data_IF_686883204036
#
_entry.id   IF_686883204036
#
_cell.length_a   1.000
_cell.length_b   1.000
_cell.length_c   1.000
_cell.angle_alpha   90.00
_cell.angle_beta   90.00
_cell.angle_gamma   90.00
#
_symmetry.space_group_name_H-M   'P 1'
#
loop_
_entity.id
_entity.type
_entity.pdbx_description
1 polymer ?
#
# COMPACT_ATOMS: atom_id res chain seq x y z
N UNK A 1 5.85 -0.63 -6.22
CA UNK A 1 4.27 -0.32 -6.32
C UNK A 1 3.85 0.34 -5.27
N UNK A 2 2.55 0.74 -5.45
CA UNK A 2 1.91 1.89 -3.78
C UNK A 2 0.27 1.37 -3.69
N UNK A 3 0.30 0.27 -2.80
CA UNK A 3 -0.99 0.11 -2.60
C UNK A 3 -1.71 1.09 -1.55
N UNK A 4 -2.66 1.85 -1.96
CA UNK A 4 -3.71 2.78 -1.78
C UNK A 4 -4.99 2.15 -0.95
N UNK A 5 -5.13 1.95 0.32
CA UNK A 5 -6.77 1.90 0.65
C UNK A 5 -7.73 2.92 1.09
N UNK A 6 -8.95 2.82 1.34
CA UNK A 6 -9.81 4.24 1.06
C UNK A 6 -9.32 4.91 2.30
N UNK A 7 -9.10 4.75 3.43
CA UNK A 7 -8.29 4.90 4.60
C UNK A 7 -7.51 6.00 4.79
N UNK A 8 -6.82 5.77 3.97
CA UNK A 8 -5.42 5.89 4.16
C UNK A 8 -5.00 7.46 3.28
N UNK A 9 -4.32 8.33 4.07
CA UNK A 9 -4.28 9.54 2.63
C UNK A 9 -3.04 9.28 1.69
N UNK A 10 -3.90 9.00 0.65
CA UNK A 10 -3.28 8.91 -0.46
C UNK A 10 -1.89 9.29 -1.13
N UNK A 11 -1.84 11.16 -0.84
CA UNK A 11 -0.65 11.56 -1.11
C UNK A 11 0.65 11.40 -0.29
N UNK A 12 0.46 11.00 0.67
CA UNK A 12 1.92 10.65 1.57
C UNK A 12 1.90 9.61 1.17
N UNK A 13 1.35 8.35 1.12
CA UNK A 13 1.76 6.52 -0.08
C UNK A 13 2.62 7.19 -0.93
N UNK A 14 2.22 7.68 -1.81
CA UNK A 14 2.49 8.16 -3.39
C UNK A 14 3.81 8.77 -3.61
N UNK A 15 3.53 9.78 -2.66
CA UNK A 15 5.13 10.70 -2.06
C UNK A 15 5.83 9.63 -1.80
N UNK A 16 5.86 8.72 -0.86
CA UNK A 16 7.09 7.55 -0.64
C UNK A 16 7.20 6.82 -1.45
N UNK A 17 6.29 6.46 -2.45
CA UNK A 17 6.44 5.37 -3.66
C UNK A 17 7.21 5.97 -4.60
N UNK A 18 6.73 7.47 -4.76
CA UNK A 18 7.53 8.06 -5.85
C UNK A 18 9.23 8.06 -5.12
N UNK A 19 9.59 8.84 -4.57
CA UNK A 19 10.89 8.90 -3.87
C UNK A 19 11.59 7.61 -4.10
N UNK A 20 10.86 6.10 -3.58
CA UNK A 20 11.54 4.76 -3.51
C UNK A 20 12.04 4.66 -5.36
N UNK A 21 10.92 4.81 -5.95
CA UNK A 21 10.98 4.45 -7.75
C UNK A 21 11.90 5.56 -8.20
N UNK A 22 12.23 6.69 -7.98
CA UNK A 22 13.05 7.66 -8.57
C UNK A 22 14.45 7.23 -7.93
N UNK A 23 14.92 6.70 -6.90
CA UNK A 23 15.92 6.34 -6.11
C UNK A 23 16.88 5.08 -7.17
N UNK A 24 15.68 4.33 -7.56
CA UNK A 24 15.82 2.84 -8.39
C UNK A 24 15.68 3.10 -9.58
N UNK A 25 15.60 4.00 -9.71
CA UNK A 25 15.13 4.42 -11.29
C UNK A 25 14.37 3.36 -11.99
N UNK A 26 12.91 3.16 -11.57
CA UNK A 26 11.84 2.33 -12.45
C UNK A 26 10.46 3.13 -12.07
N UNK A 27 9.59 2.43 -12.72
CA UNK A 27 8.45 3.59 -12.87
C UNK A 27 7.38 3.47 -12.06
N UNK A 28 7.24 4.28 -11.90
CA UNK A 28 5.78 4.20 -10.22
C UNK A 28 4.36 3.69 -10.87
N UNK A 29 4.27 2.56 -9.96
CA UNK A 29 2.43 2.23 -10.33
C UNK A 29 1.74 2.03 -8.74
N UNK A 30 0.64 2.69 -9.09
CA UNK A 30 0.15 2.45 -8.06
C UNK A 30 -1.36 1.83 -7.95
N UNK A 31 -1.66 1.14 -6.96
CA UNK A 31 -3.18 0.06 -7.22
C UNK A 31 -3.87 0.28 -5.93
N UNK A 32 -5.24 0.47 -6.19
CA UNK A 32 -6.14 0.81 -5.22
C UNK A 32 -6.96 -0.34 -5.16
N UNK A 33 -7.21 -1.13 -3.84
CA UNK A 33 -8.55 -2.27 -4.35
C UNK A 33 -10.01 -1.86 -3.39
N UNK A 34 -11.28 -1.97 -3.78
CA UNK A 34 -12.31 -2.04 -3.03
C UNK A 34 -12.94 -2.95 -2.76
N UNK A 35 -14.09 -3.04 -1.62
CA UNK A 35 -14.63 -4.59 -1.82
C UNK A 35 -15.49 -4.42 -2.45
N UNK A 36 -15.61 -5.55 -3.72
CA UNK A 36 -17.12 -5.80 -4.43
C UNK A 36 -18.00 -5.94 -4.07
N UNK A 37 -17.96 -6.53 -2.40
CA UNK A 37 -19.74 -6.91 -1.72
C UNK A 37 -20.03 -5.42 -0.95
N UNK A 38 -19.02 -4.73 -0.69
CA UNK A 38 -19.32 -3.50 -0.29
C UNK A 38 -20.39 -2.19 -1.46
N UNK A 39 -20.28 -2.47 -2.61
CA UNK A 39 -20.33 -1.82 -3.68
C UNK A 39 -19.81 -0.33 -3.60
N UNK A 40 -19.72 0.36 -4.55
CA UNK A 40 -19.43 1.94 -4.42
C UNK A 40 -20.17 2.86 -4.13
N UNK A 41 -19.79 3.90 -2.99
CA UNK A 41 -20.60 4.93 -2.06
C UNK A 41 -20.60 5.74 -2.84
N UNK A 42 -21.16 7.14 -2.62
CA UNK A 42 -21.30 8.64 -2.88
C UNK A 42 -19.57 9.28 -2.55
N UNK A 43 -19.11 8.43 -1.86
CA UNK A 43 -17.59 8.77 -1.27
C UNK A 43 -15.98 8.50 -1.74
N UNK A 44 -16.85 7.51 -2.10
CA UNK A 44 -15.63 6.65 -3.14
C UNK A 44 -15.43 7.48 -4.71
N UNK A 45 -16.26 7.94 -5.27
CA UNK A 45 -16.04 8.88 -6.46
C UNK A 45 -15.00 9.97 -5.98
N UNK A 46 -14.99 10.78 -4.98
CA UNK A 46 -14.24 11.55 -4.52
C UNK A 46 -13.01 11.22 -4.16
N UNK A 47 -13.12 9.93 -3.47
CA UNK A 47 -11.94 9.46 -3.22
C UNK A 47 -10.95 9.07 -4.08
N UNK A 48 -11.67 8.08 -5.15
CA UNK A 48 -11.10 8.30 -6.86
C UNK A 48 -10.22 9.20 -7.51
N UNK A 49 -11.17 9.94 -7.64
CA UNK A 49 -10.61 11.70 -8.33
C UNK A 49 -9.25 11.80 -7.64
N UNK A 50 -9.09 12.04 -6.35
CA UNK A 50 -8.34 12.53 -5.10
C UNK A 50 -6.92 11.15 -5.49
N UNK A 51 -6.93 10.48 -5.63
CA UNK A 51 -6.42 9.32 -5.94
C UNK A 51 -5.59 9.72 -7.26
N UNK A 52 -6.18 9.31 -8.08
CA UNK A 52 -6.05 10.21 -9.94
C UNK A 52 -4.85 10.91 -9.90
N UNK A 53 -5.80 12.04 -8.89
CA UNK A 53 -4.87 13.45 -9.55
C UNK A 53 -3.41 13.06 -8.61
N UNK A 54 -3.50 12.59 -7.41
CA UNK A 54 -2.17 12.22 -6.87
C UNK A 54 -1.34 11.54 -8.54
N UNK A 55 -1.98 10.24 -8.49
CA UNK A 55 -1.06 9.66 -9.13
C UNK A 55 -0.60 10.13 -10.28
N UNK A 56 -1.53 11.21 -11.22
CA UNK A 56 -1.22 11.87 -11.96
C UNK A 56 0.25 13.04 -11.78
N UNK A 57 -0.11 13.77 -10.43
CA UNK A 57 1.06 14.61 -10.08
C UNK A 57 2.37 13.98 -10.02
N UNK A 58 2.51 12.69 -10.02
CA UNK A 58 3.94 12.12 -9.77
C UNK A 58 4.21 11.23 -11.16
N UNK A 59 3.30 11.14 -12.14
CA UNK A 59 3.85 10.66 -13.22
C UNK A 59 3.77 8.88 -12.99
N UNK A 60 2.54 8.44 -12.52
CA UNK A 60 2.51 6.82 -11.90
C UNK A 60 1.07 6.45 -12.82
N UNK A 61 1.49 5.36 -12.93
CA UNK A 61 0.22 4.40 -13.40
C UNK A 61 -0.82 4.10 -12.96
N UNK A 62 -2.14 4.12 -13.09
CA UNK A 62 -3.23 3.81 -11.84
C UNK A 62 -4.17 2.98 -12.10
N UNK A 63 -4.10 1.80 -11.20
CA UNK A 63 -4.98 0.75 -11.93
C UNK A 63 -5.81 0.38 -10.32
N UNK A 64 -7.48 -0.17 -10.60
CA UNK A 64 -8.23 0.54 -9.58
C UNK A 64 -9.18 -1.40 -9.72
N UNK A 65 -9.16 -1.63 -8.52
CA UNK A 65 -9.46 -3.29 -8.31
C UNK A 65 -10.83 -3.37 -7.87
N UNK A 66 -12.03 -3.88 -8.30
CA UNK A 66 -13.46 -4.48 -7.12
C UNK A 66 -12.97 -5.91 -6.90
N UNK A 67 -12.81 -6.34 -5.65
CA UNK A 67 -12.55 -8.05 -5.01
C UNK A 67 -12.29 -8.21 -3.84
N UNK A 68 -13.23 -8.50 -2.92
CA UNK A 68 -13.07 -8.97 -1.92
C UNK A 68 -11.69 -9.68 -0.95
N UNK A 69 -11.18 -9.84 -1.69
CA UNK A 69 -9.52 -10.46 -1.32
C UNK A 69 -8.21 -9.36 -1.92
N UNK A 70 -8.42 -8.32 -1.61
CA UNK A 70 -7.40 -7.79 -1.56
C UNK A 70 -5.92 -7.53 -1.79
N UNK A 71 -5.80 -8.71 -0.50
CA UNK A 71 -4.41 -9.07 -0.58
C UNK A 71 -3.29 -9.78 -1.72
N UNK A 72 -4.65 -10.67 -2.18
CA UNK A 72 -4.51 -11.79 -3.12
C UNK A 72 -4.23 -10.74 -4.65
N UNK A 73 -5.27 -9.83 -4.87
CA UNK A 73 -4.96 -8.76 -6.09
C UNK A 73 -3.64 -8.12 -5.95
N UNK A 74 -3.38 -7.49 -4.99
CA UNK A 74 -2.03 -6.69 -4.75
C UNK A 74 -1.23 -7.82 -5.18
N UNK A 75 -1.15 -9.17 -4.59
CA UNK A 75 0.09 -9.97 -4.53
C UNK A 75 0.41 -10.10 -6.16
N UNK A 76 -1.07 -10.52 -6.67
CA UNK A 76 -0.78 -10.96 -8.04
C UNK A 76 -0.19 -9.57 -9.10
N UNK A 77 -0.96 -8.11 -8.99
CA UNK A 77 -0.51 -7.40 -9.71
C UNK A 77 1.32 -7.17 -9.49
N UNK A 78 1.26 -7.53 -8.16
CA UNK A 78 3.31 -6.85 -8.29
C UNK A 78 3.93 -7.83 -8.95
N UNK A 79 3.22 -9.01 -9.11
CA UNK A 79 4.36 -10.30 -9.40
C UNK A 79 3.93 -9.96 -10.63
N UNK A 80 2.90 -9.29 -11.68
CA UNK A 80 2.56 -9.38 -12.82
C UNK A 80 3.62 -7.74 -13.61
N UNK A 81 3.62 -6.87 -12.60
CA UNK A 81 4.31 -5.82 -13.13
C UNK A 81 5.45 -5.66 -12.48
N UNK A 82 6.29 -6.46 -11.78
CA UNK A 82 7.93 -7.16 -11.22
C UNK A 82 7.66 -6.30 -10.45
N UNK A 83 7.20 -5.91 -9.41
CA UNK A 83 7.26 -4.81 -8.53
C UNK A 83 8.64 -5.30 -7.63
N UNK A 84 9.48 -4.20 -7.46
CA UNK A 84 10.76 -4.12 -6.75
C UNK A 84 10.61 -4.37 -5.17
N UNK A 85 9.26 -3.30 -4.89
CA UNK A 85 8.90 -3.39 -3.46
C UNK A 85 7.69 -2.50 -3.34
N UNK A 86 6.51 -3.05 -2.55
CA UNK A 86 5.53 -2.50 -2.00
C UNK A 86 5.64 -1.66 -0.69
N UNK A 87 4.45 -0.42 -1.46
CA UNK A 87 4.60 0.66 -0.41
C UNK A 87 3.23 0.61 0.23
N UNK A 88 2.86 0.66 1.50
CA UNK A 88 1.68 0.95 1.93
C UNK A 88 1.50 1.26 3.27
N UNK A 89 0.67 1.54 3.58
CA UNK A 89 0.04 2.05 5.23
C UNK A 89 0.29 0.90 5.80
N UNK A 90 0.10 1.28 7.86
CA UNK A 90 0.29 -0.19 8.26
C UNK A 90 -1.35 -0.53 8.60
N UNK A 91 -1.34 -1.71 8.01
CA UNK A 91 -2.65 -2.57 8.14
C UNK A 91 -3.74 -2.31 9.45
N UNK A 92 -5.01 -1.83 9.24
CA UNK A 92 -5.71 -1.36 10.43
C UNK A 92 -5.52 -2.36 11.67
N UNK A 93 -6.06 -2.22 12.80
CA UNK A 93 -5.98 -2.95 14.04
C UNK A 93 -7.20 -4.27 13.14
N UNK A 94 -6.73 -5.65 13.41
CA UNK A 94 -7.48 -6.46 13.05
C UNK A 94 -7.28 -6.51 11.61
N UNK A 95 -6.65 -6.09 11.00
CA UNK A 95 -6.21 -6.39 9.74
C UNK A 95 -5.33 -7.20 9.17
N UNK A 96 -3.81 -7.59 10.32
CA UNK A 96 -3.08 -8.17 10.13
C UNK A 96 -2.57 -9.15 9.09
N UNK A 97 -3.77 -9.50 9.06
CA UNK A 97 -3.62 -10.77 7.75
C UNK A 97 -3.16 -10.32 6.26
N UNK A 98 -3.32 -9.18 5.81
CA UNK A 98 -3.08 -8.27 4.63
C UNK A 98 -1.65 -8.92 4.30
N UNK A 99 -0.67 -8.04 5.19
CA UNK A 99 0.99 -8.53 4.58
C UNK A 99 1.04 -9.99 4.77
N UNK A 100 1.02 -10.50 5.68
CA UNK A 100 1.08 -11.87 5.68
C UNK A 100 0.48 -12.76 4.66
N UNK A 101 -0.87 -12.16 4.10
CA UNK A 101 -1.31 -12.91 2.92
C UNK A 101 -0.59 -12.99 1.60
N UNK A 102 0.29 -11.61 1.40
CA UNK A 102 0.93 -11.17 0.74
C UNK A 102 1.91 -12.33 0.38
N UNK A 103 2.84 -12.00 1.87
CA UNK A 103 4.52 -12.98 1.68
C UNK A 103 4.07 -14.33 1.61
N UNK A 104 2.80 -14.84 2.14
CA UNK A 104 2.30 -16.29 1.80
C UNK A 104 2.98 -16.41 0.03
N UNK A 105 2.07 -15.69 -0.73
CA UNK A 105 2.03 -15.80 -1.97
C UNK A 105 3.21 -15.02 -2.69
N UNK A 106 3.98 -14.52 -2.25
CA UNK A 106 5.64 -13.39 -2.55
C UNK A 106 6.41 -13.64 -1.26
N UNK A 107 7.03 -14.28 -0.75
CA UNK A 107 7.87 -14.23 0.13
C UNK A 107 8.81 -13.33 0.03
N UNK A 108 9.07 -13.19 -0.96
CA UNK A 108 10.71 -12.44 -0.96
C UNK A 108 10.20 -11.03 -1.39
N UNK A 109 9.15 -10.85 -1.83
CA UNK A 109 8.99 -9.09 -1.85
C UNK A 109 9.07 -8.03 -0.96
N UNK A 110 10.00 -7.42 -0.76
CA UNK A 110 10.06 -6.55 0.32
C UNK A 110 8.94 -5.49 0.30
N UNK A 111 8.46 -5.39 1.38
CA UNK A 111 7.18 -4.54 1.38
C UNK A 111 7.73 -2.96 2.59
N UNK A 112 7.58 -2.06 2.34
CA UNK A 112 7.68 -0.47 3.36
C UNK A 112 6.30 -0.40 3.60
N UNK A 113 6.20 0.07 4.81
CA UNK A 113 5.29 0.15 5.49
C UNK A 113 4.93 2.14 6.16
N UNK A 114 4.82 2.87 5.81
CA UNK A 114 4.72 4.16 6.02
C UNK A 114 3.94 4.86 6.95
N UNK A 115 3.80 5.40 8.10
CA UNK A 115 3.07 5.05 9.10
C UNK A 115 2.66 7.26 9.27
N UNK A 116 1.39 7.48 9.93
CA UNK A 116 1.17 8.79 9.85
C UNK A 116 1.75 10.10 9.87
N UNK A 117 3.02 9.87 10.09
CA UNK A 117 4.19 10.85 10.09
C UNK A 117 5.21 10.42 9.25
N UNK A 118 5.14 9.83 8.10
CA UNK A 118 5.75 9.59 7.00
C UNK A 118 6.75 8.87 7.39
N UNK A 119 7.06 8.42 8.28
CA UNK A 119 8.60 7.29 8.46
C UNK A 119 8.09 5.72 7.83
N UNK A 120 9.04 5.28 7.43
CA UNK A 120 8.93 3.83 6.58
C UNK A 120 9.86 2.88 7.40
N UNK A 121 9.09 1.76 7.73
CA UNK A 121 9.70 0.57 8.06
C UNK A 121 9.59 -0.45 6.88
N UNK A 122 10.81 -0.78 6.63
CA UNK A 122 10.42 -2.00 5.12
C UNK A 122 10.91 -3.65 6.32
N UNK A 123 10.04 -3.94 5.61
CA UNK A 123 10.06 -5.24 5.38
C UNK A 123 10.11 -6.42 4.56
N UNK A 124 11.52 -7.43 4.51
CA UNK A 124 11.84 -8.47 3.63
C UNK A 124 11.22 -9.18 3.68
N UNK A 125 10.81 -9.79 4.57
CA UNK A 125 10.44 -11.12 4.70
C UNK A 125 9.32 -10.74 5.76
N UNK A 126 8.00 -10.98 5.58
CA UNK A 126 6.82 -11.49 7.20
C UNK A 126 7.41 -12.12 8.07
N UNK A 127 7.15 -11.04 9.33
CA UNK A 127 7.64 -11.59 11.02
C UNK A 127 6.45 -10.77 11.57
N UNK A 128 5.75 -11.25 12.56
CA UNK A 128 4.48 -10.27 12.99
C UNK A 128 5.14 -10.24 14.33
N UNK A 129 6.19 -10.45 14.94
CA UNK A 129 7.20 -9.81 15.79
C UNK A 129 7.50 -8.47 15.47
N UNK A 130 7.80 -8.47 14.36
CA UNK A 130 8.34 -7.28 13.74
C UNK A 130 7.45 -6.10 13.33
N UNK A 131 6.42 -6.77 12.83
CA UNK A 131 5.55 -5.82 12.64
C UNK A 131 4.55 -5.14 13.69
N UNK A 132 4.35 -5.98 14.66
CA UNK A 132 4.07 -5.81 15.88
C UNK A 132 4.53 -4.61 16.73
N UNK A 133 5.90 -4.52 16.38
CA UNK A 133 7.10 -3.92 17.05
C UNK A 133 7.24 -2.79 16.18
N UNK A 134 7.01 -2.66 15.21
CA UNK A 134 6.94 -1.20 14.29
C UNK A 134 5.92 -0.45 14.76
N UNK A 135 4.96 -1.11 14.53
CA UNK A 135 3.52 -0.47 15.19
C UNK A 135 3.28 -0.06 16.44
N UNK A 136 3.48 -0.37 17.23
CA UNK A 136 4.17 -0.26 18.78
C UNK A 136 5.05 1.29 18.81
N UNK A 137 6.26 1.54 18.26
CA UNK A 137 7.12 2.25 17.87
C UNK A 137 5.98 3.57 16.82
N UNK A 138 5.49 3.29 16.06
CA UNK A 138 4.62 4.20 15.45
C UNK A 138 3.61 4.56 16.57
N UNK A 139 3.09 4.47 17.35
CA UNK A 139 2.18 4.26 18.34
C UNK A 139 2.80 5.38 19.45
N UNK A 140 4.13 4.75 19.46
CA UNK A 140 4.72 6.11 20.52
C UNK A 140 5.32 7.06 20.03
N UNK A 141 5.69 7.05 18.95
CA UNK A 141 6.33 8.32 18.38
C UNK A 141 4.86 9.29 18.38
N UNK A 142 4.07 9.06 18.49
CA UNK A 142 2.38 9.89 18.33
C UNK A 142 2.25 10.63 19.66
N UNK A 143 2.94 9.97 20.75
CA UNK A 143 3.33 10.71 22.38
C UNK A 143 4.14 12.11 22.00
#
# INVERSE_FOLDING_TARGET
>A
MVCVTQQESCSRLIEAGARIANEENLPLSVISVFKESSGMNANDGGELENLFGCAQKYNASMNVYFNDSPALVVAVAAKKNRASTLVTGFPAEGSSGFIARIHEILPALPITMVDSESNEYKIVQYDKDEIEEARRLSASSVH
#
